data_IF_367189749081
#
_entry.id   IF_367189749081
#
_cell.length_a   1.000
_cell.length_b   1.000
_cell.length_c   1.000
_cell.angle_alpha   90.00
_cell.angle_beta   90.00
_cell.angle_gamma   90.00
#
_symmetry.space_group_name_H-M   'P 1'
#
loop_
_entity.id
_entity.type
_entity.pdbx_description
1 polymer ?
#
# COMPACT_ATOMS: atom_id res chain seq x y z
N UNK A 1 5.04 27.11 -19.31
CA UNK A 1 5.86 26.41 -18.25
C UNK A 1 4.74 26.32 -16.72
N UNK A 2 3.48 26.46 -16.91
CA UNK A 2 2.43 26.67 -15.99
C UNK A 2 1.40 25.56 -15.95
N UNK A 3 0.94 24.81 -16.99
CA UNK A 3 0.44 24.09 -17.09
C UNK A 3 0.43 22.60 -17.02
N UNK A 4 1.53 22.28 -16.81
CA UNK A 4 2.39 21.09 -15.93
C UNK A 4 2.05 20.94 -14.28
N UNK A 5 2.14 22.08 -13.72
CA UNK A 5 2.10 22.26 -12.39
C UNK A 5 0.85 21.99 -11.76
N UNK A 6 -0.31 22.23 -12.20
CA UNK A 6 -1.28 21.97 -11.72
C UNK A 6 -1.69 20.06 -11.67
N UNK A 7 -1.59 19.79 -12.81
CA UNK A 7 -1.95 18.37 -12.83
C UNK A 7 -0.74 17.47 -11.93
N UNK A 8 0.34 18.10 -11.60
CA UNK A 8 1.32 17.45 -10.67
C UNK A 8 0.61 17.15 -9.08
N UNK A 9 0.03 18.10 -8.74
CA UNK A 9 -0.88 18.04 -7.52
C UNK A 9 -1.83 17.16 -7.17
N UNK A 10 -2.33 16.23 -8.22
CA UNK A 10 -3.28 15.38 -8.45
C UNK A 10 -2.79 13.56 -8.14
N UNK A 11 -1.43 13.93 -8.14
CA UNK A 11 -0.60 12.90 -8.14
C UNK A 11 -0.34 12.36 -6.57
N UNK A 12 -0.81 13.32 -5.96
CA UNK A 12 -0.07 13.12 -4.41
C UNK A 12 1.02 13.07 -3.51
N UNK A 13 2.13 13.28 -5.14
CA UNK A 13 3.89 13.02 -4.36
C UNK A 13 4.53 14.48 -3.96
N UNK A 14 4.40 14.87 -2.87
CA UNK A 14 5.46 16.06 -2.22
C UNK A 14 5.97 16.01 -3.33
N UNK A 15 6.84 17.42 -3.70
CA UNK A 15 7.32 18.12 -4.56
C UNK A 15 8.82 17.61 -3.63
N UNK A 16 9.20 17.66 -2.58
CA UNK A 16 10.42 17.50 -2.17
C UNK A 16 11.21 15.93 -2.54
N UNK A 17 9.69 14.81 -2.60
CA UNK A 17 10.01 13.42 -3.05
C UNK A 17 9.99 12.99 -4.61
N UNK A 18 9.97 13.98 -5.51
CA UNK A 18 9.79 14.07 -6.59
C UNK A 18 10.86 13.17 -7.49
N UNK A 19 12.33 13.24 -7.27
CA UNK A 19 13.47 12.61 -7.50
C UNK A 19 12.75 11.40 -7.56
N UNK A 20 11.73 10.81 -6.61
CA UNK A 20 11.53 8.62 -7.07
C UNK A 20 11.01 8.61 -8.56
N UNK A 21 10.56 9.26 -9.20
CA UNK A 21 9.77 9.76 -10.95
C UNK A 21 11.08 9.50 -11.19
N UNK A 22 12.35 10.43 -11.63
CA UNK A 22 13.45 9.87 -11.95
C UNK A 22 14.19 9.09 -11.88
N UNK A 23 14.03 8.27 -10.51
CA UNK A 23 14.64 6.82 -10.44
C UNK A 23 14.07 5.86 -10.72
N UNK A 24 12.23 5.85 -10.82
CA UNK A 24 11.84 4.82 -11.27
C UNK A 24 12.07 4.26 -12.88
N UNK A 25 12.08 5.85 -14.07
CA UNK A 25 12.24 5.96 -15.39
C UNK A 25 13.89 5.67 -15.12
N UNK A 26 15.05 5.64 -14.74
CA UNK A 26 16.24 5.26 -14.83
C UNK A 26 16.03 3.30 -14.63
N UNK A 27 15.42 2.93 -13.72
CA UNK A 27 14.86 1.56 -13.25
C UNK A 27 14.49 0.62 -13.96
N UNK A 28 13.18 1.45 -14.78
CA UNK A 28 12.22 0.41 -15.60
C UNK A 28 12.39 1.06 -17.07
N UNK A 29 13.12 2.08 -17.41
CA UNK A 29 13.05 2.69 -18.39
C UNK A 29 11.26 3.23 -19.25
N UNK A 30 10.81 3.32 -18.40
CA UNK A 30 9.10 4.18 -18.84
C UNK A 30 9.59 5.52 -18.58
N UNK A 31 8.53 5.75 -19.43
CA UNK A 31 8.68 7.33 -19.99
C UNK A 31 7.70 8.55 -18.60
N UNK A 32 8.14 9.36 -18.74
CA UNK A 32 7.15 9.98 -17.25
C UNK A 32 5.69 10.20 -17.34
N UNK A 33 4.64 10.00 -18.91
CA UNK A 33 3.54 10.21 -19.10
C UNK A 33 3.07 8.75 -18.63
N UNK A 34 3.88 8.02 -18.67
CA UNK A 34 3.50 6.52 -18.19
C UNK A 34 3.60 6.04 -16.83
N UNK A 35 4.10 6.75 -16.28
CA UNK A 35 4.62 6.54 -14.46
C UNK A 35 3.48 7.85 -13.73
N UNK A 36 3.04 8.90 -14.27
CA UNK A 36 2.05 9.55 -13.72
C UNK A 36 0.55 9.23 -14.49
N UNK A 37 -0.12 8.45 -15.35
CA UNK A 37 -1.16 8.20 -15.42
C UNK A 37 -1.44 7.06 -14.18
N UNK A 38 -0.24 6.11 -14.24
CA UNK A 38 -0.37 4.93 -13.28
C UNK A 38 -0.28 5.19 -11.93
N UNK A 39 0.52 6.55 -11.74
CA UNK A 39 -0.17 6.77 -10.35
C UNK A 39 -1.17 7.58 -9.94
N UNK A 40 -1.63 8.77 -10.78
CA UNK A 40 -3.03 9.06 -11.15
C UNK A 40 -4.06 7.84 -10.84
N UNK A 41 -3.62 6.86 -11.87
CA UNK A 41 -4.71 5.73 -11.44
C UNK A 41 -4.74 4.74 -10.37
N UNK A 42 -3.92 4.74 -9.68
CA UNK A 42 -3.80 4.36 -8.50
C UNK A 42 -3.85 5.17 -7.09
N UNK A 43 -3.91 6.35 -7.18
CA UNK A 43 -4.49 6.86 -6.04
C UNK A 43 -5.89 7.67 -6.32
N UNK A 44 -6.31 7.88 -7.65
CA UNK A 44 -7.65 8.39 -7.50
C UNK A 44 -8.58 7.49 -8.47
N UNK A 45 -8.44 6.17 -8.74
CA UNK A 45 -9.15 5.18 -9.45
C UNK A 45 -9.69 5.96 -10.71
N UNK A 46 -9.37 6.97 -11.50
CA UNK A 46 -10.06 7.69 -12.43
C UNK A 46 -10.05 6.77 -13.82
N UNK A 47 -11.52 6.81 -14.51
CA UNK A 47 -11.27 6.04 -15.81
C UNK A 47 -10.50 6.20 -16.70
N UNK A 48 -10.27 4.97 -17.32
CA UNK A 48 -9.37 5.42 -18.26
C UNK A 48 -9.77 6.64 -19.36
N UNK A 49 -10.54 6.59 -19.97
CA UNK A 49 -11.56 7.64 -20.68
C UNK A 49 -11.03 9.01 -19.85
N UNK A 50 -11.29 9.28 -18.46
CA UNK A 50 -10.75 10.69 -18.17
C UNK A 50 -9.25 10.86 -18.01
N UNK A 51 -8.84 9.28 -18.33
CA UNK A 51 -7.08 9.55 -18.20
C UNK A 51 -6.48 10.12 -19.34
N UNK A 52 -7.66 9.27 -20.66
CA UNK A 52 -7.02 9.46 -22.31
C UNK A 52 -7.10 11.83 -22.21
N UNK A 53 -8.21 11.96 -21.63
CA UNK A 53 -8.69 13.48 -21.57
C UNK A 53 -7.42 13.67 -20.88
N UNK A 54 -7.07 13.79 -19.50
CA UNK A 54 -5.73 14.26 -18.74
C UNK A 54 -4.65 14.20 -19.37
N UNK A 55 -4.42 13.33 -20.00
CA UNK A 55 -2.67 13.26 -20.71
C UNK A 55 -2.92 13.50 -22.16
N UNK A 56 -3.92 13.29 -22.86
CA UNK A 56 -4.00 14.06 -24.26
C UNK A 56 -3.94 12.68 -25.23
N UNK A 57 -4.56 11.61 -24.82
CA UNK A 57 -4.54 10.03 -25.47
C UNK A 57 -5.63 9.67 -25.89
N UNK A 58 -5.79 8.37 -26.25
CA UNK A 58 -6.75 7.80 -26.52
C UNK A 58 -7.07 7.13 -25.24
N UNK A 59 -8.41 6.48 -25.07
CA UNK A 59 -9.02 5.63 -23.79
C UNK A 59 -8.00 4.38 -23.79
N UNK A 60 -8.06 3.88 -24.93
CA UNK A 60 -7.51 2.76 -25.29
C UNK A 60 -5.88 2.66 -24.83
N UNK A 61 -5.31 3.91 -25.07
CA UNK A 61 -3.88 4.22 -25.16
C UNK A 61 -3.56 4.07 -23.32
N UNK A 62 -4.31 4.82 -22.94
CA UNK A 62 -4.05 4.97 -21.75
C UNK A 62 -4.24 3.78 -20.50
N UNK A 63 -5.00 2.81 -21.05
CA UNK A 63 -5.71 1.63 -20.22
C UNK A 63 -4.25 0.47 -20.92
N UNK A 64 -3.38 0.81 -21.89
CA UNK A 64 -1.95 0.14 -22.42
C UNK A 64 -1.02 0.60 -21.60
N UNK A 65 -0.98 1.70 -21.53
CA UNK A 65 -0.02 2.69 -21.02
C UNK A 65 -0.40 2.21 -19.06
N UNK A 66 -1.13 2.21 -18.82
CA UNK A 66 -1.19 1.46 -17.23
C UNK A 66 -0.58 0.34 -17.14
N UNK A 67 -1.15 -0.66 -17.72
CA UNK A 67 -1.36 -2.12 -18.09
C UNK A 67 0.53 -2.10 -17.98
N UNK A 68 1.25 -1.91 -18.97
CA UNK A 68 2.44 -1.76 -19.24
C UNK A 68 3.41 -1.44 -17.85
N UNK A 69 2.86 -0.47 -17.63
CA UNK A 69 3.87 0.41 -16.53
C UNK A 69 3.45 -0.16 -14.86
N UNK A 70 2.02 -1.04 -14.69
CA UNK A 70 2.06 -1.29 -13.24
C UNK A 70 2.78 -2.03 -12.95
N UNK A 71 3.12 -3.48 -13.34
CA UNK A 71 4.31 -4.32 -12.84
C UNK A 71 5.85 -3.61 -12.26
N UNK A 72 6.48 -2.77 -13.40
CA UNK A 72 7.54 -1.99 -13.50
C UNK A 72 7.43 -0.89 -11.84
N UNK A 73 6.44 -0.19 -12.21
CA UNK A 73 5.78 0.48 -10.93
C UNK A 73 6.05 -0.25 -9.67
N UNK A 74 5.22 -1.34 -9.50
CA UNK A 74 4.98 -2.20 -8.37
C UNK A 74 6.13 -3.13 -7.90
N UNK A 75 6.75 -3.32 -8.36
CA UNK A 75 8.38 -4.29 -8.48
C UNK A 75 8.91 -2.84 -7.89
N UNK A 76 9.22 -1.48 -8.06
CA UNK A 76 9.94 -0.51 -7.56
C UNK A 76 9.61 0.12 -6.08
N UNK A 77 8.17 0.32 -6.33
CA UNK A 77 7.52 0.93 -4.78
C UNK A 77 7.39 -0.43 -3.83
N UNK A 78 7.77 -1.36 -3.98
CA UNK A 78 7.47 -2.73 -2.99
C UNK A 78 9.20 -2.55 -2.61
N UNK A 79 10.58 -2.23 -3.35
CA UNK A 79 12.02 -2.12 -2.63
C UNK A 79 11.85 -0.82 -2.09
N UNK A 80 10.38 -0.13 -1.55
CA UNK A 80 10.36 1.05 -0.79
C UNK A 80 10.41 0.76 0.89
N UNK A 81 9.48 -0.28 0.84
CA UNK A 81 8.65 -1.07 2.00
C UNK A 81 10.00 -1.73 2.59
N UNK A 82 10.57 -1.09 3.54
CA UNK A 82 12.12 -1.50 4.39
C UNK A 82 11.96 -1.50 6.19
N UNK A 83 11.79 -2.64 6.19
CA UNK A 83 12.20 -2.47 7.92
C UNK A 83 13.36 -1.51 8.68
N UNK A 84 12.83 -0.82 8.80
CA UNK A 84 14.23 0.35 9.65
C UNK A 84 14.17 -0.48 10.96
N UNK A 85 15.77 -0.22 10.71
CA UNK A 85 16.52 -0.08 12.33
C UNK A 85 15.89 -0.09 13.40
N UNK A 86 16.27 -0.39 14.82
CA UNK A 86 15.37 -0.01 15.87
C UNK A 86 15.71 1.49 16.51
N UNK A 87 17.05 1.58 16.54
CA UNK A 87 17.26 2.93 16.24
C UNK A 87 16.79 4.18 15.39
N UNK A 88 16.41 3.84 13.92
CA UNK A 88 15.89 4.85 13.23
C UNK A 88 14.34 5.00 13.96
N UNK A 89 13.83 3.73 14.27
CA UNK A 89 12.77 3.78 15.24
C UNK A 89 12.24 4.83 16.15
N UNK A 90 13.28 4.40 17.04
CA UNK A 90 13.34 5.31 18.27
C UNK A 90 13.48 6.86 18.24
N UNK A 91 14.52 7.19 16.97
CA UNK A 91 14.73 8.56 16.64
C UNK A 91 13.23 9.36 16.11
N UNK A 92 13.04 8.70 15.16
CA UNK A 92 11.49 9.10 14.40
C UNK A 92 10.18 8.71 15.63
N UNK A 93 9.96 8.42 16.29
CA UNK A 93 9.38 8.37 17.48
C UNK A 93 8.90 9.50 17.71
N UNK A 94 7.77 10.28 17.30
CA UNK A 94 6.63 11.38 17.64
C UNK A 94 6.98 11.85 19.03
N UNK A 95 7.24 13.23 19.64
CA UNK A 95 7.59 13.57 20.73
C UNK A 95 6.17 13.44 21.55
N UNK A 96 5.48 13.23 21.46
CA UNK A 96 3.98 12.88 22.05
C UNK A 96 4.05 11.35 22.41
N UNK A 97 4.43 10.58 21.27
CA UNK A 97 4.49 9.07 22.08
C UNK A 97 5.32 8.70 23.13
N UNK A 98 7.03 9.40 22.60
CA UNK A 98 7.54 8.89 24.11
C UNK A 98 7.75 8.02 25.20
N UNK A 99 6.71 9.37 25.96
CA UNK A 99 6.38 8.90 27.23
C UNK A 99 5.48 7.99 27.46
N UNK A 100 4.49 7.12 26.35
CA UNK A 100 4.04 5.95 26.62
C UNK A 100 4.29 4.90 26.04
N UNK A 101 4.84 5.61 24.86
CA UNK A 101 5.22 4.56 23.50
C UNK A 101 6.57 4.28 22.92
N UNK A 102 7.31 4.52 23.82
CA UNK A 102 8.60 4.40 23.66
C UNK A 102 8.84 2.75 23.10
N UNK A 103 8.23 2.12 23.47
CA UNK A 103 8.57 0.59 23.22
C UNK A 103 8.14 -0.04 21.80
N UNK A 104 7.25 1.08 21.63
CA UNK A 104 6.42 0.44 20.25
C UNK A 104 6.99 0.39 19.02
N UNK A 105 6.90 -0.45 18.48
CA UNK A 105 8.42 -0.72 17.06
C UNK A 105 7.13 -0.63 15.83
N UNK A 106 6.04 -0.67 15.96
CA UNK A 106 5.04 -1.43 14.26
C UNK A 106 3.53 -0.59 15.50
N UNK A 107 3.25 -0.13 14.37
CA UNK A 107 1.28 -0.35 14.62
C UNK A 107 0.80 -0.56 13.60
N UNK A 108 -0.15 -2.14 13.74
CA UNK A 108 -0.64 -2.65 12.49
C UNK A 108 -2.20 -2.98 12.34
N UNK A 109 -2.42 -3.07 11.45
CA UNK A 109 -3.96 -3.11 11.02
C UNK A 109 -4.01 -4.10 9.62
N UNK A 110 -5.31 -4.97 9.70
CA UNK A 110 -5.35 -5.47 9.01
C UNK A 110 -6.85 -4.90 7.94
N UNK A 111 -5.90 -4.58 6.42
CA UNK A 111 -6.58 -3.58 5.24
C UNK A 111 -7.30 -4.73 4.41
N UNK A 112 -8.57 -4.52 4.74
CA UNK A 112 -9.76 -5.41 4.07
C UNK A 112 -10.29 -4.76 2.80
N UNK A 113 -10.01 -5.00 1.70
CA UNK A 113 -10.28 -4.75 0.30
C UNK A 113 -11.43 -5.48 -0.27
N UNK A 114 -12.47 -4.95 -1.21
CA UNK A 114 -13.33 -5.72 -1.40
C UNK A 114 -13.19 -5.80 -2.56
N UNK A 115 -13.62 -7.53 -3.61
CA UNK A 115 -13.18 -7.99 -4.00
C UNK A 115 -14.94 -8.33 -5.24
N UNK A 116 -13.81 -8.69 -6.23
CA UNK A 116 -15.34 -9.72 -7.33
C UNK A 116 -15.94 -10.97 -6.64
N UNK A 117 -17.12 -11.60 -6.75
CA UNK A 117 -17.52 -12.48 -6.02
C UNK A 117 -17.11 -13.93 -6.91
N UNK A 118 -16.04 -14.27 -6.12
CA UNK A 118 -15.55 -15.60 -6.98
C UNK A 118 -17.14 -16.45 -7.43
N UNK A 119 -16.52 -17.47 -8.95
CA UNK A 119 -17.93 -18.19 -9.22
C UNK A 119 -17.65 -19.72 -8.72
N UNK A 120 -16.44 -19.89 -7.81
CA UNK A 120 -16.52 -21.05 -6.94
C UNK A 120 -16.93 -21.20 -6.07
N UNK A 121 -17.93 -22.14 -5.06
CA UNK A 121 -18.44 -21.58 -3.95
C UNK A 121 -17.40 -21.70 -2.75
N UNK A 122 -16.32 -22.66 -2.55
CA UNK A 122 -15.45 -22.86 -1.80
C UNK A 122 -14.66 -21.32 -1.64
N UNK A 123 -13.85 -21.07 -2.86
CA UNK A 123 -13.48 -19.66 -2.78
C UNK A 123 -14.40 -18.70 -2.30
N UNK A 124 -15.28 -18.68 -2.69
CA UNK A 124 -16.53 -17.78 -2.31
C UNK A 124 -16.19 -17.61 -0.99
N UNK A 125 -16.76 -18.80 -0.32
CA UNK A 125 -17.22 -18.72 1.52
C UNK A 125 -15.61 -18.37 1.94
N UNK A 126 -14.52 -19.10 1.41
CA UNK A 126 -12.94 -18.58 2.01
C UNK A 126 -12.91 -17.49 1.73
N UNK A 127 -13.56 -16.49 0.58
CA UNK A 127 -13.28 -14.59 0.58
C UNK A 127 -14.58 -14.20 1.39
N UNK A 128 -15.23 -14.98 2.03
CA UNK A 128 -16.79 -13.81 2.80
C UNK A 128 -15.87 -13.12 3.52
N UNK A 129 -16.34 -12.07 3.38
CA UNK A 129 -16.43 -11.14 5.03
C UNK A 129 -17.75 -10.75 5.80
N UNK A 130 -17.89 -11.10 6.73
CA UNK A 130 -19.04 -11.51 7.74
C UNK A 130 -18.72 -9.61 7.92
N UNK A 131 -18.03 -9.23 8.47
CA UNK A 131 -18.49 -8.26 8.94
C UNK A 131 -18.52 -6.94 7.50
N UNK A 132 -17.62 -6.93 6.50
CA UNK A 132 -17.83 -6.22 5.41
C UNK A 132 -19.17 -6.70 4.62
N UNK A 133 -19.90 -7.89 4.91
CA UNK A 133 -21.10 -8.90 4.24
C UNK A 133 -20.55 -8.97 2.42
N UNK A 134 -19.60 -9.12 2.07
CA UNK A 134 -19.12 -9.49 0.66
C UNK A 134 -17.94 -10.12 0.51
N UNK A 135 -17.40 -10.62 -0.63
CA UNK A 135 -15.94 -11.33 -1.03
C UNK A 135 -14.99 -9.77 -0.54
N UNK A 136 -13.88 -10.54 0.29
CA UNK A 136 -12.64 -9.58 0.22
C UNK A 136 -11.70 -10.40 0.14
N UNK A 137 -10.40 -9.45 0.04
CA UNK A 137 -9.03 -9.83 0.39
C UNK A 137 -8.38 -9.16 1.48
N UNK A 138 -7.79 -9.63 2.40
CA UNK A 138 -7.16 -8.62 3.46
C UNK A 138 -5.65 -9.24 3.37
N UNK A 139 -4.95 -8.46 3.51
CA UNK A 139 -3.31 -7.78 4.17
C UNK A 139 -3.36 -6.96 5.35
N UNK A 140 -2.47 -7.76 6.12
CA UNK A 140 -1.44 -7.01 6.91
C UNK A 140 -0.90 -5.95 6.93
N UNK A 141 -0.83 -5.06 7.19
CA UNK A 141 -0.14 -3.27 6.71
C UNK A 141 0.64 -3.04 8.05
N UNK A 142 1.88 -2.52 8.26
CA UNK A 142 2.37 -1.95 9.68
C UNK A 142 3.09 -0.79 9.07
N UNK A 143 3.08 -0.07 10.01
CA UNK A 143 3.54 1.17 10.06
C UNK A 143 4.29 1.41 11.27
N UNK A 144 5.67 2.50 10.84
CA UNK A 144 6.07 2.85 12.43
C UNK A 144 5.48 3.89 12.72
N UNK A 145 5.89 4.22 13.67
CA UNK A 145 4.93 5.37 14.60
C UNK A 145 4.95 6.75 14.00
N UNK A 146 6.08 6.55 13.23
CA UNK A 146 5.91 8.40 12.25
C UNK A 146 4.97 8.48 10.82
N UNK A 147 4.43 6.88 10.40
CA UNK A 147 3.40 6.64 9.36
C UNK A 147 4.11 6.53 7.96
N UNK A 148 5.60 5.73 8.17
CA UNK A 148 6.11 5.07 6.62
C UNK A 148 5.49 3.24 6.83
N UNK A 149 5.50 3.00 5.73
CA UNK A 149 4.75 1.71 6.16
C UNK A 149 6.34 0.20 5.45
N UNK A 150 6.32 0.10 6.50
CA UNK A 150 7.50 -0.90 6.98
C UNK A 150 7.08 -2.47 6.71
N UNK A 151 6.12 -3.08 6.22
CA UNK A 151 6.05 -4.33 6.61
C UNK A 151 3.92 -4.20 5.68
N UNK A 152 4.17 -4.83 4.37
CA UNK A 152 2.85 -5.95 3.47
C UNK A 152 3.10 -7.34 3.65
N UNK A 153 2.09 -8.06 4.35
CA UNK A 153 1.20 -9.24 4.11
C UNK A 153 1.28 -9.88 2.29
N UNK A 154 1.41 -10.86 2.32
CA UNK A 154 0.62 -11.53 1.14
C UNK A 154 -1.02 -11.88 1.26
N UNK A 155 -1.23 -11.81 0.47
CA UNK A 155 -3.13 -11.51 0.58
C UNK A 155 -3.53 -12.96 0.89
N UNK A 156 -4.89 -12.67 1.97
CA UNK A 156 -5.06 -13.77 2.99
C UNK A 156 -7.06 -13.21 2.08
N UNK A 157 -7.78 -14.47 2.44
CA UNK A 157 -9.52 -14.44 2.19
C UNK A 157 -9.99 -13.54 3.38
N UNK A 158 -11.12 -12.96 2.92
CA UNK A 158 -11.90 -11.97 3.81
C UNK A 158 -12.02 -12.90 5.21
N UNK A 159 -12.40 -14.14 5.12
CA UNK A 159 -12.74 -14.93 6.03
C UNK A 159 -11.54 -15.26 7.56
N UNK A 160 -10.56 -15.19 7.04
CA UNK A 160 -9.02 -15.70 7.45
C UNK A 160 -9.39 -14.53 8.57
N UNK A 161 -8.93 -14.80 10.16
CA UNK A 161 -8.64 -13.86 11.69
C UNK A 161 -7.48 -13.00 11.23
N UNK A 162 -7.74 -11.85 11.63
CA UNK A 162 -6.09 -10.99 11.68
C UNK A 162 -5.30 -11.60 12.58
N UNK A 163 -5.80 -12.49 13.31
CA UNK A 163 -4.66 -13.29 14.86
C UNK A 163 -3.88 -14.40 13.64
N UNK A 164 -4.86 -14.92 12.84
CA UNK A 164 -4.56 -16.16 11.58
C UNK A 164 -3.33 -15.66 10.83
N UNK A 165 -3.38 -14.27 10.13
CA UNK A 165 -2.86 -13.66 9.25
C UNK A 165 -1.74 -12.94 9.89
N UNK A 166 -1.89 -12.88 11.46
CA UNK A 166 0.09 -12.70 12.39
C UNK A 166 0.38 -13.54 12.20
N UNK A 167 -0.32 -14.58 11.92
CA UNK A 167 1.42 -15.90 12.17
C UNK A 167 1.58 -16.34 11.32
N UNK A 168 0.59 -16.37 10.44
CA UNK A 168 0.86 -16.77 8.90
C UNK A 168 1.46 -16.05 7.91
N UNK A 169 2.10 -14.45 7.85
CA UNK A 169 2.38 -13.65 7.36
C UNK A 169 4.05 -12.82 7.49
N UNK A 170 4.61 -14.06 8.71
CA UNK A 170 6.30 -13.70 8.90
C UNK A 170 6.34 -12.36 9.36
N UNK A 171 5.31 -11.37 10.12
CA UNK A 171 5.20 -10.50 10.66
C UNK A 171 6.79 -10.47 11.92
N UNK A 172 6.06 -11.54 12.25
CA UNK A 172 6.78 -11.72 14.03
C UNK A 172 8.08 -11.85 13.89
N UNK A 173 8.87 -12.56 12.72
CA UNK A 173 10.19 -12.59 12.15
C UNK A 173 10.98 -11.37 12.03
N UNK A 174 10.56 -9.95 12.02
CA UNK A 174 10.39 -8.88 11.97
C UNK A 174 10.56 -7.98 13.71
N UNK A 175 10.25 -8.61 14.70
CA UNK A 175 10.17 -7.73 15.86
C UNK A 175 11.34 -8.38 16.85
N UNK A 176 11.46 -7.75 17.93
CA UNK A 176 12.63 -8.30 18.50
C UNK A 176 12.00 -8.39 19.69
N UNK A 177 12.82 -9.20 20.69
CA UNK A 177 12.11 -9.71 21.45
C UNK A 177 11.81 -8.21 23.05
N UNK A 178 11.11 -8.30 23.87
CA UNK A 178 10.47 -7.26 24.43
C UNK A 178 10.22 -5.72 23.69
N UNK A 179 9.73 -5.74 22.44
CA UNK A 179 9.29 -4.79 21.66
C UNK A 179 7.99 -4.74 21.92
N UNK A 180 7.29 -3.79 21.35
CA UNK A 180 5.72 -3.78 21.74
C UNK A 180 4.99 -3.25 20.36
N UNK A 181 3.59 -4.09 20.02
CA UNK A 181 3.07 -3.41 18.76
C UNK A 181 2.00 -3.17 18.73
N UNK A 182 1.14 -1.99 18.43
CA UNK A 182 0.48 -1.62 18.43
C UNK A 182 -0.84 -2.69 17.22
N UNK A 183 -1.96 -2.37 18.06
CA UNK A 183 -3.24 -3.15 16.91
C UNK A 183 -4.31 -2.50 17.52
N UNK A 184 -5.30 -2.86 16.19
CA UNK A 184 -6.18 -2.63 16.71
C UNK A 184 -7.36 -3.40 17.59
N UNK A 185 -8.50 -3.50 18.38
CA UNK A 185 -8.86 -4.37 18.82
C UNK A 185 -9.42 -6.15 18.56
N UNK A 186 -9.58 -5.83 16.79
CA UNK A 186 -9.76 -7.18 16.01
C UNK A 186 -8.22 -8.17 15.91
N UNK A 187 -7.52 -7.54 16.78
CA UNK A 187 -6.21 -9.01 17.02
C UNK A 187 -6.30 -9.38 18.09
N UNK A 188 -7.43 -9.77 18.21
CA UNK A 188 -7.60 -10.76 19.91
C UNK A 188 -8.14 -12.52 19.14
N UNK A 189 -7.15 -13.37 19.93
CA UNK A 189 -7.61 -14.54 20.19
C UNK A 189 -8.80 -14.77 20.99
N UNK A 190 -10.31 -15.15 19.71
CA UNK A 190 -10.85 -15.18 20.71
C UNK A 190 -11.38 -16.63 20.65
#
# INVERSE_FOLDING_TARGET
MTTVSCAMTLLGIPGDVFFIVVELQNLTGLDTTSIYLTFKKIRVDQTFAELGDDFGVSETTASRLFSKSLLPIVKFVSGLIVWPSAEKIAKLLPIRFRARYGKVKAIIDCLEIKMQKPEDAVKQSLTWSEYKKCNTVKYLVSSTSDGIVNFISNGFGGRTSDAVIVEESRFLDKLVPGCHVMADRGFKHR
#
